data_IF_519077061328
#
_entry.id   IF_519077061328
#
_cell.length_a   1.000
_cell.length_b   1.000
_cell.length_c   1.000
_cell.angle_alpha   90.00
_cell.angle_beta   90.00
_cell.angle_gamma   90.00
#
_symmetry.space_group_name_H-M   'P 1'
#
loop_
_entity.id
_entity.type
_entity.pdbx_description
1 polymer ?
#
# COMPACT_ATOMS: atom_id res chain seq x y z
N UNK A 1 -9.31 12.61 1.52
CA UNK A 1 -10.47 12.43 1.33
C UNK A 1 -11.90 13.24 0.59
N UNK A 2 -11.73 14.71 0.60
CA UNK A 2 -12.85 15.08 0.23
C UNK A 2 -12.43 14.92 -1.63
N UNK A 3 -11.31 15.13 -2.02
CA UNK A 3 -10.71 14.37 -3.50
C UNK A 3 -10.96 13.11 -4.09
N UNK A 4 -10.93 12.39 -3.24
CA UNK A 4 -11.02 11.01 -3.58
C UNK A 4 -12.66 10.61 -3.79
N UNK A 5 -13.30 11.36 -2.56
CA UNK A 5 -15.17 11.07 -3.44
C UNK A 5 -15.15 11.44 -4.26
N UNK A 6 -14.67 13.27 -4.62
CA UNK A 6 -15.23 13.76 -6.13
C UNK A 6 -14.71 12.87 -7.42
N UNK A 7 -13.53 12.28 -7.31
CA UNK A 7 -12.95 11.90 -8.34
C UNK A 7 -13.00 10.25 -8.47
N UNK A 8 -13.57 9.92 -7.44
CA UNK A 8 -13.98 7.97 -7.70
C UNK A 8 -12.38 7.33 -7.37
N UNK A 9 -11.73 7.63 -6.82
CA UNK A 9 -10.55 7.31 -6.58
C UNK A 9 -9.80 6.50 -4.92
N UNK A 10 -8.96 5.78 -5.03
CA UNK A 10 -8.89 5.10 -3.49
C UNK A 10 -8.03 6.11 -2.82
N UNK A 11 -8.04 6.04 -1.47
CA UNK A 11 -7.10 6.95 -0.43
C UNK A 11 -5.56 6.91 -0.85
N UNK A 12 -4.77 7.50 -0.50
CA UNK A 12 -3.79 8.02 -0.48
C UNK A 12 -2.97 8.65 0.35
N UNK A 13 -2.29 8.40 0.60
CA UNK A 13 -0.92 9.55 1.28
C UNK A 13 0.20 9.09 0.85
N UNK A 14 1.10 10.05 1.14
CA UNK A 14 2.50 10.66 0.70
C UNK A 14 3.65 10.97 2.05
N UNK A 15 4.97 9.84 1.69
CA UNK A 15 6.06 10.02 2.59
C UNK A 15 7.24 11.02 1.83
N UNK A 16 8.04 12.07 2.58
CA UNK A 16 8.65 12.54 1.77
C UNK A 16 10.12 11.99 2.36
N UNK A 17 11.08 11.01 1.64
CA UNK A 17 12.34 10.24 2.02
C UNK A 17 12.94 11.73 1.74
N UNK A 18 14.22 12.31 3.06
CA UNK A 18 15.23 13.14 2.94
C UNK A 18 16.42 12.18 2.84
N UNK A 19 16.50 12.44 1.48
CA UNK A 19 18.24 12.12 1.65
C UNK A 19 19.22 13.39 1.76
N UNK A 20 20.32 13.13 3.24
CA UNK A 20 21.07 14.69 3.21
C UNK A 20 21.62 15.49 2.79
N UNK A 21 21.16 16.43 2.17
CA UNK A 21 21.74 17.42 1.66
C UNK A 21 22.41 18.17 2.55
N UNK A 22 23.97 18.03 2.09
CA UNK A 22 25.13 18.94 2.60
C UNK A 22 25.81 20.00 2.58
N UNK A 23 25.35 21.57 3.21
CA UNK A 23 25.20 22.29 3.11
C UNK A 23 26.54 23.32 2.34
N UNK A 24 27.04 22.09 1.76
CA UNK A 24 27.91 23.24 0.61
C UNK A 24 27.89 23.64 -0.61
N UNK A 25 27.49 25.20 -0.86
CA UNK A 25 26.91 25.36 -2.26
C UNK A 25 27.40 25.01 -3.00
N UNK A 26 29.03 24.86 -3.22
CA UNK A 26 29.67 24.48 -4.52
C UNK A 26 29.28 23.49 -4.70
N UNK A 27 29.19 22.36 -4.20
CA UNK A 27 29.55 21.06 -3.75
C UNK A 27 27.79 20.38 -4.87
N UNK A 28 26.93 21.45 -4.27
CA UNK A 28 25.45 21.32 -4.55
C UNK A 28 25.13 22.06 -6.06
N UNK A 29 25.80 22.93 -6.43
CA UNK A 29 26.14 23.79 -8.14
C UNK A 29 26.57 22.57 -8.77
N UNK A 30 27.81 21.65 -8.37
CA UNK A 30 28.08 20.66 -9.18
C UNK A 30 27.06 19.42 -8.89
N UNK A 31 26.98 18.79 -8.69
CA UNK A 31 25.81 17.50 -8.21
C UNK A 31 24.38 18.44 -9.44
N UNK A 32 24.20 19.67 -8.70
CA UNK A 32 23.00 20.34 -9.64
C UNK A 32 23.15 20.03 -11.12
N UNK A 33 24.37 20.37 -11.87
CA UNK A 33 24.99 20.39 -13.57
C UNK A 33 25.54 18.44 -13.55
N UNK A 34 25.66 18.02 -12.34
CA UNK A 34 25.26 16.75 -13.34
C UNK A 34 24.37 16.00 -13.18
N UNK A 35 23.58 16.37 -12.46
CA UNK A 35 21.87 16.05 -12.59
C UNK A 35 21.03 16.28 -13.95
N UNK A 36 21.85 17.05 -15.19
CA UNK A 36 21.29 17.55 -15.68
C UNK A 36 20.96 16.47 -16.84
N UNK A 37 21.92 15.55 -17.07
CA UNK A 37 22.41 14.33 -17.40
C UNK A 37 22.55 13.15 -16.81
N UNK A 38 21.65 13.02 -15.47
CA UNK A 38 22.00 11.42 -14.97
C UNK A 38 22.22 10.17 -15.31
N UNK A 39 22.48 9.85 -16.34
CA UNK A 39 22.35 8.70 -16.87
C UNK A 39 23.92 8.77 -16.91
N UNK A 40 24.22 9.56 -17.87
CA UNK A 40 25.96 9.95 -17.83
C UNK A 40 26.77 10.22 -17.18
N UNK A 41 26.32 11.31 -16.25
CA UNK A 41 26.99 11.59 -15.23
C UNK A 41 27.11 10.34 -13.88
N UNK A 42 26.00 9.40 -13.90
CA UNK A 42 26.14 8.30 -13.02
C UNK A 42 27.34 7.22 -13.44
N UNK A 43 27.47 7.00 -14.73
CA UNK A 43 28.09 6.26 -15.17
C UNK A 43 29.81 6.74 -15.15
N UNK A 44 29.75 8.00 -15.37
CA UNK A 44 31.34 8.56 -14.95
C UNK A 44 31.56 8.51 -13.26
N UNK A 45 30.16 8.87 -12.37
CA UNK A 45 30.85 8.96 -10.73
C UNK A 45 30.73 7.12 -10.21
N UNK A 46 30.36 6.02 -10.96
CA UNK A 46 31.08 4.81 -10.75
C UNK A 46 32.47 4.74 -10.87
N UNK A 47 32.70 4.83 -11.53
CA UNK A 47 34.72 4.65 -11.94
C UNK A 47 35.16 5.03 -10.38
N UNK A 48 34.70 6.47 -10.26
CA UNK A 48 35.03 7.07 -9.03
C UNK A 48 34.74 6.31 -7.61
N UNK A 49 33.77 5.08 -7.68
CA UNK A 49 32.87 4.77 -6.57
C UNK A 49 32.23 5.75 -6.02
N UNK A 50 31.47 7.02 -6.55
CA UNK A 50 30.67 7.77 -6.39
C UNK A 50 29.24 7.59 -6.24
N UNK A 51 28.41 7.41 -5.87
CA UNK A 51 26.81 7.41 -6.27
C UNK A 51 26.31 8.90 -6.32
N UNK A 52 25.40 9.15 -7.68
CA UNK A 52 25.00 10.47 -7.71
C UNK A 52 23.72 10.55 -6.96
N UNK A 53 23.61 11.27 -6.10
CA UNK A 53 21.99 11.36 -5.85
C UNK A 53 21.17 13.00 -6.35
N UNK A 54 20.45 12.52 -7.58
CA UNK A 54 19.79 13.69 -8.17
C UNK A 54 18.38 14.12 -7.65
N UNK A 55 18.21 15.10 -6.74
CA UNK A 55 16.97 15.21 -6.25
C UNK A 55 16.16 14.44 -5.26
N UNK A 56 14.54 14.88 -4.91
CA UNK A 56 14.51 13.76 -3.60
C UNK A 56 13.45 12.63 -4.47
N UNK A 57 13.60 11.54 -3.78
CA UNK A 57 12.50 10.48 -4.31
C UNK A 57 11.35 10.61 -3.59
N UNK A 58 9.90 10.81 -4.25
CA UNK A 58 8.65 10.61 -3.74
C UNK A 58 8.23 9.48 -3.39
N UNK A 59 7.99 8.81 -2.35
CA UNK A 59 7.42 7.34 -1.85
C UNK A 59 5.87 7.96 -1.61
N UNK A 60 5.01 7.01 -2.33
CA UNK A 60 3.54 7.59 -2.35
C UNK A 60 2.81 5.77 -1.64
N UNK A 61 1.58 5.90 -0.90
CA UNK A 61 1.35 4.57 -0.04
C UNK A 61 -0.32 4.84 -0.56
N UNK A 62 -1.50 3.91 -1.29
CA UNK A 62 -2.34 4.06 -1.55
C UNK A 62 -3.21 2.63 -1.56
N UNK A 63 -4.39 3.17 -0.90
CA UNK A 63 -5.29 1.94 -1.43
C UNK A 63 -5.59 1.39 -2.52
N UNK A 64 -5.45 -0.08 -2.24
CA UNK A 64 -5.81 -0.90 -3.27
C UNK A 64 -7.28 -0.93 -3.38
N UNK A 65 -8.08 -1.25 -4.60
CA UNK A 65 -9.41 -1.76 -4.65
C UNK A 65 -9.56 -3.29 -3.83
N UNK A 66 -10.78 -3.26 -3.15
CA UNK A 66 -11.33 -4.43 -2.98
C UNK A 66 -11.83 -5.59 -3.98
N UNK A 67 -11.12 -5.42 -4.79
CA UNK A 67 -11.35 -7.08 -5.83
C UNK A 67 -11.69 -7.92 -5.73
N UNK A 68 -12.99 -8.76 -5.63
CA UNK A 68 -13.54 -9.72 -5.57
C UNK A 68 -12.74 -11.14 -5.91
N UNK A 69 -12.15 -10.72 -7.12
CA UNK A 69 -11.35 -11.73 -8.06
C UNK A 69 -10.06 -12.13 -7.13
N UNK A 70 -9.46 -11.30 -6.33
CA UNK A 70 -8.37 -11.26 -5.72
C UNK A 70 -8.59 -11.98 -4.47
N UNK A 71 -8.38 -13.27 -4.54
CA UNK A 71 -8.68 -14.22 -3.14
C UNK A 71 -7.70 -15.63 -2.85
N UNK A 72 -6.93 -16.04 -1.83
CA UNK A 72 -6.47 -17.14 -1.31
C UNK A 72 -7.71 -18.86 -1.50
N UNK A 73 -6.72 -19.67 -2.39
CA UNK A 73 -7.71 -20.35 -2.54
C UNK A 73 -6.73 -21.62 -2.06
N UNK A 74 -7.00 -22.96 -2.40
CA UNK A 74 -6.69 -24.01 -1.80
C UNK A 74 -6.08 -24.92 -3.29
N UNK A 75 -4.92 -25.09 -3.57
CA UNK A 75 -4.48 -25.51 -4.35
C UNK A 75 -4.83 -26.95 -4.31
N UNK A 76 -4.31 -27.75 -5.58
CA UNK A 76 -4.40 -28.77 -5.71
C UNK A 76 -2.76 -29.69 -5.30
N UNK A 77 -1.86 -28.98 -5.12
CA UNK A 77 -1.11 -29.26 -4.74
C UNK A 77 -1.09 -29.77 -2.90
N UNK A 78 -0.35 -30.49 -2.66
CA UNK A 78 -0.37 -30.69 -1.42
C UNK A 78 1.35 -31.26 -0.48
N UNK A 79 1.06 -30.04 0.28
CA UNK A 79 2.59 -30.19 1.39
C UNK A 79 2.92 -31.69 1.29
N UNK A 80 4.52 -31.70 2.33
CA UNK A 80 4.88 -33.02 3.10
C UNK A 80 3.88 -33.87 3.81
N UNK A 81 3.19 -32.60 4.69
CA UNK A 81 2.19 -33.42 5.52
C UNK A 81 1.03 -33.79 4.72
N UNK A 82 0.57 -33.72 3.31
CA UNK A 82 -0.53 -34.17 2.62
C UNK A 82 -1.70 -32.43 2.75
N UNK A 83 -1.28 -31.41 3.41
CA UNK A 83 -2.08 -30.62 3.41
C UNK A 83 -2.24 -29.66 2.27
N UNK A 84 -3.56 -29.11 1.73
CA UNK A 84 -3.34 -28.29 0.62
C UNK A 84 -2.28 -27.15 0.48
N UNK A 85 -1.79 -26.79 -0.34
CA UNK A 85 -1.31 -25.32 -0.27
C UNK A 85 -1.88 -24.50 -0.64
N UNK A 86 -1.73 -23.29 -0.03
CA UNK A 86 -2.64 -22.05 -0.63
C UNK A 86 -2.14 -21.47 -2.15
N UNK A 87 -3.11 -20.69 -2.74
CA UNK A 87 -2.51 -19.99 -4.44
C UNK A 87 -3.44 -19.01 -3.78
N UNK A 88 -2.35 -17.83 -3.89
CA UNK A 88 -2.77 -16.35 -4.10
C UNK A 88 -3.40 -16.18 -5.40
N UNK A 89 -4.21 -15.23 -5.92
CA UNK A 89 -4.99 -15.34 -6.94
C UNK A 89 -4.89 -12.94 -6.80
N UNK A 90 -4.08 -13.01 -7.71
CA UNK A 90 -4.11 -11.26 -7.45
C UNK A 90 -3.71 -10.62 -8.76
N UNK A 91 -4.61 -9.45 -8.67
CA UNK A 91 -4.41 -8.73 -10.19
C UNK A 91 -4.56 -7.40 -9.56
N UNK A 92 -4.03 -6.08 -10.11
CA UNK A 92 -3.94 -4.95 -9.58
C UNK A 92 -5.27 -4.59 -10.75
N UNK A 93 -6.12 -3.80 -9.62
CA UNK A 93 -6.99 -2.93 -10.58
C UNK A 93 -7.30 -1.77 -11.68
N UNK A 94 -7.40 -1.36 -12.57
CA UNK A 94 -7.47 -0.60 -13.15
C UNK A 94 -8.04 0.86 -12.59
N UNK A 95 -8.53 0.70 -10.78
CA UNK A 95 -8.90 1.43 -10.33
C UNK A 95 -7.43 2.41 -9.74
N UNK A 96 -6.73 1.40 -8.83
CA UNK A 96 -6.08 1.67 -8.22
C UNK A 96 -4.55 2.32 -9.35
N UNK A 97 -4.32 1.75 -9.79
CA UNK A 97 -3.47 2.13 -11.19
C UNK A 97 -3.89 4.01 -11.54
N UNK A 98 -5.36 4.15 -11.70
CA UNK A 98 -5.71 5.86 -12.10
C UNK A 98 -5.57 5.80 -10.98
N UNK A 99 -5.34 6.07 -9.98
CA UNK A 99 -5.46 6.75 -8.29
C UNK A 99 -3.91 6.92 -8.24
N UNK A 100 -2.90 6.37 -8.48
CA UNK A 100 -1.38 6.41 -8.41
C UNK A 100 -1.33 7.71 -9.79
N UNK A 101 -1.88 7.47 -10.67
CA UNK A 101 -1.64 8.36 -12.15
C UNK A 101 -2.25 10.00 -11.88
N UNK A 102 -3.37 9.77 -11.26
CA UNK A 102 -3.91 11.20 -10.51
C UNK A 102 -3.28 11.60 -9.32
N UNK A 103 -2.70 10.63 -8.70
CA UNK A 103 -2.23 11.56 -7.57
C UNK A 103 -0.45 12.28 -7.94
N UNK A 104 -0.12 11.39 -9.18
CA UNK A 104 1.30 12.15 -9.10
C UNK A 104 0.90 13.31 -10.32
N UNK A 105 -0.09 13.53 -10.71
CA UNK A 105 -0.82 14.44 -10.92
C UNK A 105 -0.77 15.96 -10.78
N UNK A 106 -1.78 15.17 -9.45
CA UNK A 106 -2.01 16.30 -8.71
C UNK A 106 -1.00 17.13 -7.60
N UNK A 107 0.04 16.16 -7.61
CA UNK A 107 1.62 16.33 -6.73
C UNK A 107 2.20 17.33 -7.52
N UNK A 108 2.09 17.19 -8.98
CA UNK A 108 3.36 17.79 -9.80
C UNK A 108 2.33 19.11 -9.72
N UNK A 109 1.73 19.11 -10.33
CA UNK A 109 0.30 20.51 -10.22
C UNK A 109 0.58 21.36 -8.86
N UNK A 110 0.61 20.49 -8.10
CA UNK A 110 1.11 21.72 -6.75
C UNK A 110 2.72 22.11 -6.66
N UNK A 111 3.62 21.52 -7.42
CA UNK A 111 4.88 21.58 -7.30
C UNK A 111 5.27 22.84 -8.03
N UNK A 112 4.54 22.26 -9.52
CA UNK A 112 4.76 23.54 -10.34
C UNK A 112 3.66 24.91 -9.98
N UNK A 113 3.20 24.40 -9.43
CA UNK A 113 2.27 26.03 -9.24
C UNK A 113 2.72 26.81 -7.85
N UNK A 114 3.79 26.01 -7.12
CA UNK A 114 4.12 26.74 -6.06
C UNK A 114 5.72 26.58 -5.96
N UNK A 115 6.65 26.74 -7.49
CA UNK A 115 7.52 26.31 -7.51
C UNK A 115 8.64 25.82 -6.83
N UNK A 116 8.08 25.04 -6.39
CA UNK A 116 8.95 23.31 -5.75
C UNK A 116 9.71 22.78 -6.74
N UNK A 117 9.49 23.25 -8.02
CA UNK A 117 10.39 22.20 -9.09
C UNK A 117 9.35 21.15 -9.89
N UNK A 118 10.23 20.11 -10.42
CA UNK A 118 9.42 19.12 -11.38
C UNK A 118 9.24 17.67 -10.96
N UNK A 119 8.16 16.83 -11.04
CA UNK A 119 8.19 15.60 -10.77
C UNK A 119 8.42 14.87 -11.86
N UNK A 120 9.06 14.05 -12.11
CA UNK A 120 9.44 12.72 -12.98
C UNK A 120 8.83 11.28 -12.51
N UNK A 121 8.18 10.98 -13.12
CA UNK A 121 7.35 9.18 -13.44
C UNK A 121 8.53 8.36 -13.45
N UNK A 122 8.39 7.45 -12.46
CA UNK A 122 9.03 6.48 -12.60
C UNK A 122 8.82 5.85 -13.66
N UNK A 123 9.26 4.77 -14.42
CA UNK A 123 8.34 4.44 -15.83
C UNK A 123 7.54 3.28 -15.19
N UNK A 124 7.92 2.47 -14.36
CA UNK A 124 6.95 1.47 -13.41
C UNK A 124 5.49 2.03 -13.37
N UNK A 125 5.03 3.19 -13.10
CA UNK A 125 4.04 3.67 -12.74
C UNK A 125 2.94 4.28 -14.37
N UNK A 126 3.65 3.84 -15.70
CA UNK A 126 3.50 4.30 -16.50
C UNK A 126 2.87 2.72 -17.50
N UNK A 127 3.93 1.99 -16.94
CA UNK A 127 3.62 0.30 -16.90
C UNK A 127 2.93 -0.72 -16.56
N UNK A 128 1.56 -0.93 -16.13
CA UNK A 128 0.57 -1.57 -15.55
C UNK A 128 2.01 -2.71 -15.24
N UNK A 129 2.00 -3.94 -16.18
CA UNK A 129 2.74 -5.04 -16.16
C UNK A 129 4.37 -5.10 -15.26
N UNK A 130 4.24 -3.76 -15.51
CA UNK A 130 5.97 -3.50 -14.79
C UNK A 130 5.91 -3.04 -13.08
N UNK A 131 4.77 -2.57 -12.89
CA UNK A 131 4.18 -1.63 -11.80
C UNK A 131 4.34 -3.15 -10.46
N UNK A 132 5.60 -3.08 -10.17
CA UNK A 132 5.69 -3.51 -8.92
C UNK A 132 6.25 -2.67 -7.40
N UNK A 133 4.82 -2.74 -6.98
CA UNK A 133 4.63 -2.30 -5.36
C UNK A 133 5.52 -3.02 -4.55
N UNK A 134 6.66 -1.97 -4.51
CA UNK A 134 7.85 -2.84 -3.07
C UNK A 134 6.32 -1.95 -2.13
N UNK A 135 6.02 -3.80 -1.56
CA UNK A 135 5.25 -4.24 -0.67
C UNK A 135 5.09 -3.02 0.80
N UNK A 136 4.45 -2.72 1.28
CA UNK A 136 3.88 -2.23 2.14
C UNK A 136 3.35 -3.02 3.02
N UNK A 137 3.88 -4.04 3.15
CA UNK A 137 3.49 -5.46 4.23
C UNK A 137 2.25 -5.40 4.55
N UNK A 138 1.27 -4.71 4.15
CA UNK A 138 -0.27 -4.45 5.08
C UNK A 138 -1.05 -5.20 4.20
N UNK A 139 -1.04 -6.56 4.25
CA UNK A 139 -2.02 -7.77 3.80
C UNK A 139 -3.38 -7.54 4.55
N UNK A 140 -4.55 -7.35 3.86
CA UNK A 140 -6.05 -6.93 4.06
C UNK A 140 -6.70 -7.84 3.57
N UNK A 141 -7.71 -8.38 3.84
CA UNK A 141 -9.36 -8.60 3.77
C UNK A 141 -9.52 -9.87 3.12
N UNK A 142 -8.07 -10.84 3.87
CA UNK A 142 -8.08 -12.42 3.28
C UNK A 142 -9.49 -13.46 4.20
N UNK A 143 -9.96 -12.51 4.82
CA UNK A 143 -11.06 -13.15 6.25
C UNK A 143 -11.98 -11.47 6.52
N UNK A 144 -12.35 -11.21 5.55
CA UNK A 144 -13.09 -9.46 5.86
C UNK A 144 -14.28 -9.53 6.80
N UNK A 145 -14.63 -9.11 7.37
CA UNK A 145 -15.39 -8.39 8.04
C UNK A 145 -16.90 -8.29 7.27
N UNK A 146 -17.95 -8.72 7.52
CA UNK A 146 -19.16 -8.19 6.70
C UNK A 146 -20.61 -8.42 7.61
N UNK A 147 -21.90 -8.50 6.87
CA UNK A 147 -23.33 -8.34 7.29
C UNK A 147 -23.78 -9.55 6.84
N UNK A 148 -23.39 -10.14 6.14
CA UNK A 148 -23.86 -12.05 5.50
C UNK A 148 -22.60 -12.48 4.70
N UNK A 149 -22.63 -13.57 5.09
CA UNK A 149 -22.15 -14.79 4.66
C UNK A 149 -21.52 -14.89 2.84
N UNK A 150 -22.24 -14.68 1.94
CA UNK A 150 -22.09 -14.04 0.63
C UNK A 150 -20.85 -13.58 0.35
N UNK A 151 -20.77 -12.11 1.15
CA UNK A 151 -19.69 -11.64 0.84
C UNK A 151 -18.59 -11.63 1.66
N UNK A 152 -18.43 -11.86 3.10
CA UNK A 152 -17.58 -11.42 3.98
C UNK A 152 -17.21 -13.23 4.95
N UNK A 153 -16.68 -13.11 5.72
CA UNK A 153 -15.96 -14.17 5.91
C UNK A 153 -16.49 -14.42 7.83
N UNK A 154 -16.47 -12.87 8.06
CA UNK A 154 -17.00 -12.90 9.84
C UNK A 154 -17.77 -11.80 9.67
N UNK A 155 -18.69 -12.03 10.88
CA UNK A 155 -19.65 -11.11 11.35
C UNK A 155 -19.30 -10.06 11.76
N UNK A 156 -19.91 -8.75 12.19
CA UNK A 156 -19.55 -7.51 13.07
C UNK A 156 -19.23 -7.62 14.07
N UNK A 157 -18.92 -8.94 14.81
CA UNK A 157 -18.17 -9.42 15.76
C UNK A 157 -17.29 -10.20 15.50
N UNK A 158 -16.58 -10.20 14.84
CA UNK A 158 -15.13 -11.11 13.92
C UNK A 158 -15.16 -12.33 14.03
N UNK A 159 -16.62 -12.96 13.97
CA UNK A 159 -16.80 -14.53 13.96
C UNK A 159 -16.90 -14.75 13.12
N UNK A 160 -16.75 -16.24 12.55
CA UNK A 160 -16.84 -16.68 11.33
C UNK A 160 -18.36 -17.04 11.70
N UNK A 161 -18.85 -16.80 9.75
CA UNK A 161 -20.16 -17.31 9.56
C UNK A 161 -19.90 -18.67 9.55
N UNK A 162 -21.55 -19.36 10.37
CA UNK A 162 -21.63 -20.89 10.26
C UNK A 162 -21.13 -21.30 11.74
N UNK A 163 -20.29 -20.61 12.44
CA UNK A 163 -19.44 -21.42 13.74
C UNK A 163 -20.16 -20.68 14.94
N UNK A 164 -20.00 -21.48 15.85
CA UNK A 164 -20.42 -20.53 17.50
C UNK A 164 -19.45 -19.98 18.22
N UNK A 165 -18.12 -20.45 18.00
CA UNK A 165 -17.00 -19.97 18.93
C UNK A 165 -15.95 -19.89 17.65
N UNK A 166 -15.83 -19.35 16.99
CA UNK A 166 -14.61 -19.47 16.24
C UNK A 166 -14.72 -18.03 15.41
N UNK A 167 -13.69 -17.20 16.33
CA UNK A 167 -13.24 -15.56 16.23
C UNK A 167 -12.10 -15.46 15.44
N UNK A 168 -11.81 -14.34 14.03
CA UNK A 168 -10.51 -13.89 13.34
C UNK A 168 -10.77 -12.63 14.06
N UNK A 169 -8.94 -12.44 14.10
CA UNK A 169 -8.60 -11.02 14.80
C UNK A 169 -7.56 -10.67 13.58
N UNK A 170 -7.25 -9.52 13.48
CA UNK A 170 -6.40 -8.94 12.58
C UNK A 170 -6.47 -8.08 11.15
N UNK A 171 -5.47 -7.65 10.28
CA UNK A 171 -5.79 -6.71 9.47
C UNK A 171 -6.83 -7.71 7.93
N UNK A 172 -6.25 -9.15 8.32
CA UNK A 172 -7.48 -9.86 7.54
C UNK A 172 -8.64 -9.42 7.42
N UNK A 173 -9.39 -8.95 8.65
CA UNK A 173 -10.89 -8.81 8.66
C UNK A 173 -11.09 -7.15 8.38
N UNK A 174 -10.20 -7.01 7.77
CA UNK A 174 -10.96 -5.32 7.14
C UNK A 174 -11.34 -5.08 5.72
N UNK A 175 -12.62 -5.09 5.24
CA UNK A 175 -13.18 -5.12 3.88
C UNK A 175 -12.23 -3.96 3.09
N UNK A 176 -12.10 -3.13 3.81
CA UNK A 176 -11.02 -1.65 3.15
C UNK A 176 -10.07 -1.19 3.71
N UNK A 177 -8.83 -1.13 2.64
CA UNK A 177 -7.24 -0.82 3.48
C UNK A 177 -7.67 0.94 3.83
N UNK A 178 -6.57 1.75 3.24
CA UNK A 178 -6.27 3.14 3.23
C UNK A 178 -4.99 3.48 3.58
N UNK A 179 -4.35 4.44 3.24
CA UNK A 179 -2.90 4.80 3.61
C UNK A 179 -2.26 4.61 4.67
N UNK A 180 -3.13 4.62 5.58
CA UNK A 180 -2.84 4.46 7.22
C UNK A 180 -2.24 2.77 7.23
N UNK A 181 -1.21 3.61 8.61
CA UNK A 181 -0.60 1.58 9.32
C UNK A 181 -2.34 0.83 9.93
N UNK A 182 -2.00 -0.35 9.97
CA UNK A 182 -3.47 -1.08 10.00
C UNK A 182 -3.69 -0.77 11.84
N UNK A 183 -2.26 -1.12 12.40
CA UNK A 183 -2.21 -1.62 14.11
C UNK A 183 -3.04 -1.04 14.52
N UNK A 184 -3.05 0.41 14.76
CA UNK A 184 -3.88 1.17 15.49
C UNK A 184 -5.39 0.53 15.47
N UNK A 185 -6.22 0.50 14.37
CA UNK A 185 -7.35 -0.16 14.28
C UNK A 185 -7.62 -1.46 14.81
N UNK A 186 -6.12 -2.82 14.39
CA UNK A 186 -6.31 -4.21 15.16
C UNK A 186 -6.65 -4.20 16.73
N UNK A 187 -5.67 -3.08 17.00
CA UNK A 187 -5.72 -2.56 18.73
C UNK A 187 -7.01 -2.56 19.22
N UNK A 188 -7.91 -1.90 18.45
CA UNK A 188 -8.80 -1.64 19.27
C UNK A 188 -10.40 -2.21 19.03
N UNK A 189 -9.84 -3.42 17.59
CA UNK A 189 -10.77 -4.49 17.39
C UNK A 189 -10.76 -5.39 18.47
N UNK A 190 -9.06 -5.55 18.82
CA UNK A 190 -9.18 -6.63 19.56
C UNK A 190 -9.36 -6.22 20.96
N UNK A 191 -9.30 -5.03 21.66
CA UNK A 191 -10.18 -4.29 22.71
C UNK A 191 -11.59 -4.94 22.39
N UNK A 192 -12.35 -4.10 21.48
CA UNK A 192 -13.74 -4.66 21.61
C UNK A 192 -13.94 -6.11 21.47
N UNK A 193 -13.23 -7.20 20.56
CA UNK A 193 -13.27 -8.59 20.89
C UNK A 193 -13.53 -9.03 21.95
N UNK A 194 -12.38 -9.00 22.86
CA UNK A 194 -12.08 -9.43 23.95
C UNK A 194 -13.51 -9.15 24.99
N UNK A 195 -14.01 -7.30 25.00
CA UNK A 195 -15.33 -7.25 25.35
C UNK A 195 -16.36 -7.91 25.13
N UNK A 196 -16.70 -8.33 23.96
CA UNK A 196 -17.70 -8.88 23.11
C UNK A 196 -17.43 -10.28 23.73
N UNK A 197 -16.42 -11.33 23.60
CA UNK A 197 -16.25 -12.32 24.21
C UNK A 197 -16.54 -12.54 25.53
N UNK A 198 -15.68 -11.77 26.65
CA UNK A 198 -16.24 -11.86 27.93
C UNK A 198 -17.45 -11.41 28.42
N UNK A 199 -18.28 -10.51 27.56
CA UNK A 199 -19.61 -10.53 28.26
C UNK A 199 -20.51 -11.83 28.00
N UNK A 200 -19.97 -12.53 26.94
CA UNK A 200 -21.16 -13.92 26.21
C UNK A 200 -20.44 -14.88 27.07
N UNK A 201 -19.66 -14.86 27.81
CA UNK A 201 -18.91 -15.71 28.53
C UNK A 201 -19.65 -15.78 29.91
N UNK A 202 -20.03 -14.44 30.53
CA UNK A 202 -20.34 -13.99 32.01
C UNK A 202 -21.95 -14.27 31.75
N UNK A 203 -22.31 -14.92 30.11
CA UNK A 203 -24.14 -14.61 30.26
C UNK A 203 -24.42 -16.57 30.21
N UNK A 204 -22.95 -17.40 30.19
CA UNK A 204 -23.32 -18.72 30.47
C UNK A 204 -23.34 -19.10 31.67
#
# INVERSE_FOLDING_TARGET
>A
KKMSQEKKILNSGVFLTHHDWDNNTLKNNIKDLLCVAPKLSSQMLKLFDKKLLCGLSLSSSWEQDAEISNKIILSKKMDDQGIPKTKLIYRLSKNSLDTAKEMVNEIGKYFISNDLGRIALAQEILEPEKFISEAGYHHLGGTRAGYNENDSVVDQNLKIFGTENFYVLGSSVFPSGGHANPTYTIIQLSLRLSNHISKKLLEI
#
